data_IF_100062435618
#
_entry.id   IF_100062435618
#
_cell.length_a   1.000
_cell.length_b   1.000
_cell.length_c   1.000
_cell.angle_alpha   90.00
_cell.angle_beta   90.00
_cell.angle_gamma   90.00
#
_symmetry.space_group_name_H-M   'P 1'
#
loop_
_entity.id
_entity.type
_entity.pdbx_description
1 polymer ?
#
# COMPACT_ATOMS: atom_id res chain seq x y z
N UNK A 1 6.29 -11.74 14.25
CA UNK A 1 6.39 -10.54 13.72
C UNK A 1 5.66 -9.90 12.80
N UNK A 2 6.00 -9.99 11.66
CA UNK A 2 5.19 -9.44 10.76
C UNK A 2 4.11 -10.64 10.32
N UNK A 3 2.34 -9.89 10.53
CA UNK A 3 1.69 -10.92 9.99
C UNK A 3 0.81 -10.52 8.93
N UNK A 4 1.09 -9.74 8.66
CA UNK A 4 -0.03 -8.94 6.90
C UNK A 4 0.74 -8.06 6.89
N UNK A 5 0.15 -8.22 5.55
CA UNK A 5 0.13 -6.56 4.56
C UNK A 5 -0.76 -5.94 5.36
N UNK A 6 -0.72 -4.73 6.34
CA UNK A 6 -2.00 -4.19 6.92
C UNK A 6 -2.76 -3.40 5.59
N UNK A 7 -1.71 -2.18 5.34
CA UNK A 7 -2.20 -1.16 4.77
C UNK A 7 -1.24 -0.26 3.68
N UNK A 8 -2.18 0.28 2.25
CA UNK A 8 -1.30 1.46 1.67
C UNK A 8 -1.32 2.28 2.03
N UNK A 9 -0.40 3.60 1.96
CA UNK A 9 -0.35 5.11 2.17
C UNK A 9 -0.11 5.75 0.91
N UNK A 10 -1.48 6.06 0.44
CA UNK A 10 -1.29 7.18 -0.60
C UNK A 10 -1.04 8.42 0.06
N UNK A 11 -0.28 9.56 -0.20
CA UNK A 11 -0.03 10.70 0.18
C UNK A 11 -1.16 11.85 -1.02
N UNK A 12 -2.02 12.68 -0.57
CA UNK A 12 -2.65 13.52 -1.58
C UNK A 12 -2.36 14.97 -0.75
N UNK A 13 -2.78 15.75 -1.94
CA UNK A 13 -3.14 17.27 -1.49
C UNK A 13 -3.94 18.26 -0.63
N UNK A 14 -4.78 17.20 -1.92
CA UNK A 14 -6.62 17.55 -1.56
C UNK A 14 -7.31 15.92 -1.63
N UNK A 15 -7.76 16.02 0.02
CA UNK A 15 -7.93 14.91 0.77
C UNK A 15 -9.37 14.28 -0.44
N UNK A 16 -10.41 15.63 -0.56
CA UNK A 16 -11.65 15.69 -1.20
C UNK A 16 -11.90 15.42 -2.49
N UNK A 17 -10.77 15.79 -3.35
CA UNK A 17 -10.24 15.24 -4.72
C UNK A 17 -10.24 14.12 -4.98
N UNK A 18 -9.32 13.55 -4.07
CA UNK A 18 -8.54 12.24 -3.99
C UNK A 18 -10.10 11.42 -4.04
N UNK A 19 -10.61 11.49 -2.55
CA UNK A 19 -11.65 10.34 -2.24
C UNK A 19 -12.70 10.52 -3.33
N UNK A 20 -13.06 11.38 -4.07
CA UNK A 20 -14.04 11.50 -5.09
C UNK A 20 -13.71 10.43 -6.39
N UNK A 21 -12.20 10.78 -6.70
CA UNK A 21 -11.03 10.08 -7.53
C UNK A 21 -11.08 8.80 -7.34
N UNK A 22 -10.78 8.24 -6.03
CA UNK A 22 -10.60 6.65 -5.59
C UNK A 22 -12.04 6.15 -5.46
N UNK A 23 -12.83 6.64 -5.25
CA UNK A 23 -14.32 6.32 -5.17
C UNK A 23 -14.55 5.46 -6.66
N UNK A 24 -14.34 6.50 -8.08
CA UNK A 24 -14.34 5.97 -9.17
C UNK A 24 -13.66 5.12 -9.45
N UNK A 25 -12.04 4.87 -9.22
CA UNK A 25 -11.55 4.15 -9.20
C UNK A 25 -11.88 2.36 -8.80
N UNK A 26 -12.39 2.33 -7.47
CA UNK A 26 -13.01 1.40 -6.54
C UNK A 26 -14.20 0.90 -6.42
N UNK A 27 -15.23 1.81 -7.35
CA UNK A 27 -16.33 2.00 -7.00
C UNK A 27 -16.99 1.08 -5.73
N UNK A 28 -16.29 1.72 -4.59
CA UNK A 28 -16.45 1.58 -3.37
C UNK A 28 -16.80 2.60 -2.60
N UNK A 29 -17.52 2.52 -1.55
CA UNK A 29 -17.62 3.82 -0.87
C UNK A 29 -16.24 3.63 0.03
N UNK A 30 -15.71 4.76 0.86
CA UNK A 30 -14.55 4.58 2.02
C UNK A 30 -15.35 4.39 2.97
N UNK A 31 -14.98 3.45 3.82
CA UNK A 31 -15.22 2.87 5.38
C UNK A 31 -15.28 3.48 6.27
N UNK A 32 -14.26 5.23 6.38
CA UNK A 32 -13.70 5.53 7.47
C UNK A 32 -13.38 7.04 6.97
N UNK A 33 -13.44 8.00 7.43
CA UNK A 33 -12.71 9.34 7.38
C UNK A 33 -12.58 9.49 8.78
N UNK A 34 -11.36 10.09 8.83
CA UNK A 34 -10.87 10.39 10.14
C UNK A 34 -9.96 11.37 10.32
N UNK A 35 -9.42 11.92 11.25
CA UNK A 35 -7.93 12.78 12.11
C UNK A 35 -7.17 12.23 13.14
N UNK A 36 -5.94 12.72 12.71
CA UNK A 36 -4.74 11.56 13.83
C UNK A 36 -4.63 13.73 14.14
N UNK A 37 -4.94 14.17 14.95
CA UNK A 37 -4.93 15.09 15.93
C UNK A 37 -3.66 15.50 16.51
N UNK A 38 -2.95 14.59 16.89
CA UNK A 38 -1.45 14.99 17.26
C UNK A 38 -0.05 14.49 15.75
N UNK A 39 -0.87 14.17 14.60
CA UNK A 39 -0.05 14.20 13.69
C UNK A 39 -0.10 15.28 12.44
N UNK A 40 -1.21 15.82 13.24
CA UNK A 40 -1.67 17.23 11.79
C UNK A 40 -2.31 16.49 11.08
N UNK A 41 -2.84 15.51 10.48
CA UNK A 41 -3.40 14.48 9.57
C UNK A 41 -4.59 14.35 9.24
N UNK A 42 -5.37 14.26 8.23
CA UNK A 42 -6.69 13.64 7.81
C UNK A 42 -6.66 12.06 7.09
N UNK A 43 -7.41 11.80 7.06
CA UNK A 43 -7.27 10.38 6.16
C UNK A 43 -9.23 9.99 5.98
N UNK A 44 -9.00 9.21 4.67
CA UNK A 44 -9.71 8.25 4.15
C UNK A 44 -9.49 6.98 3.73
N UNK A 45 -10.28 6.04 4.10
CA UNK A 45 -9.94 5.06 4.24
C UNK A 45 -10.57 4.02 3.24
N UNK A 46 -10.41 3.10 2.03
CA UNK A 46 -10.89 1.87 1.39
C UNK A 46 -10.70 1.05 1.80
N UNK A 47 -11.69 -0.09 2.28
CA UNK A 47 -11.40 -1.19 3.26
C UNK A 47 -11.63 -2.10 2.02
N UNK A 48 -10.78 -3.39 1.65
CA UNK A 48 -10.78 -4.37 0.94
C UNK A 48 -10.37 -6.30 1.65
N UNK A 49 -10.53 -7.07 0.78
CA UNK A 49 -10.30 -8.33 1.60
C UNK A 49 -9.35 -8.72 2.18
N UNK A 50 -8.35 -7.98 1.49
CA UNK A 50 -6.80 -8.72 2.21
C UNK A 50 -6.00 -7.40 2.56
N UNK A 51 -6.45 -6.04 2.47
CA UNK A 51 -5.52 -5.00 2.77
C UNK A 51 -6.31 -3.73 2.82
N UNK A 52 -6.38 -2.34 3.36
CA UNK A 52 -6.98 -1.24 3.63
C UNK A 52 -5.95 -0.49 2.76
N UNK A 53 -6.41 0.90 2.17
CA UNK A 53 -5.74 1.87 1.17
C UNK A 53 -6.10 2.92 1.84
N UNK A 54 -5.17 3.44 2.56
CA UNK A 54 -5.48 4.93 2.76
C UNK A 54 -4.99 6.13 2.59
N UNK A 55 -5.68 7.39 1.85
CA UNK A 55 -5.71 8.11 1.70
C UNK A 55 -5.17 9.33 2.53
N UNK A 56 -4.04 9.82 3.00
CA UNK A 56 -3.09 10.60 3.68
C UNK A 56 -3.11 12.33 3.18
N UNK A 57 -3.52 13.19 3.82
CA UNK A 57 -3.08 14.33 3.68
C UNK A 57 -3.22 15.42 5.34
N UNK A 58 -1.86 16.13 5.22
CA UNK A 58 -1.60 17.39 5.86
C UNK A 58 -2.77 17.83 6.03
N UNK A 59 -3.16 18.42 7.41
CA UNK A 59 -4.34 19.05 7.83
C UNK A 59 -4.14 19.64 9.80
N UNK A 60 -2.97 20.41 9.63
CA UNK A 60 -2.40 20.86 10.75
C UNK A 60 -0.81 21.33 10.80
N UNK A 61 -0.53 21.52 12.00
CA UNK A 61 0.77 21.10 12.63
C UNK A 61 1.05 19.95 12.88
N UNK A 62 2.22 19.37 12.48
CA UNK A 62 2.69 17.83 13.45
C UNK A 62 3.65 17.18 12.53
N UNK A 63 4.31 15.94 12.85
CA UNK A 63 5.18 15.24 12.36
C UNK A 63 4.88 14.27 10.92
N UNK A 64 3.14 13.98 11.38
CA UNK A 64 2.84 13.38 10.38
C UNK A 64 2.32 14.21 9.11
N UNK A 65 1.80 15.94 9.56
CA UNK A 65 1.93 16.96 8.23
C UNK A 65 3.05 17.22 7.56
N UNK A 66 3.81 17.13 8.49
CA UNK A 66 5.59 17.63 7.74
C UNK A 66 6.00 16.07 6.42
N UNK A 67 5.61 14.97 7.55
CA UNK A 67 6.23 13.81 6.09
C UNK A 67 5.12 14.05 4.83
N UNK A 68 3.90 14.09 4.87
CA UNK A 68 3.29 13.94 4.24
C UNK A 68 3.68 15.10 3.08
N UNK A 69 3.81 16.52 3.73
CA UNK A 69 3.81 17.19 2.76
C UNK A 69 5.45 17.84 1.91
N UNK A 70 6.72 17.07 2.99
CA UNK A 70 7.60 16.65 2.32
C UNK A 70 7.53 15.71 1.19
N UNK A 71 7.03 14.81 1.43
CA UNK A 71 6.67 13.47 0.36
C UNK A 71 6.21 14.49 -1.06
N UNK A 72 5.21 15.12 -0.77
CA UNK A 72 4.40 15.91 -1.66
C UNK A 72 5.21 17.01 -2.23
N UNK A 73 5.98 17.87 -1.29
CA UNK A 73 6.92 18.61 -2.43
C UNK A 73 7.74 18.69 -3.32
N UNK A 74 8.34 16.91 -2.63
CA UNK A 74 9.30 16.14 -3.68
C UNK A 74 8.95 15.48 -5.17
N UNK A 75 7.46 14.56 -4.61
CA UNK A 75 7.24 13.92 -5.93
C UNK A 75 5.76 14.14 -6.60
N UNK A 76 5.32 15.05 -5.69
CA UNK A 76 3.95 15.51 -6.00
C UNK A 76 2.66 14.37 -5.32
N UNK A 77 1.76 14.12 -5.48
CA UNK A 77 0.73 13.17 -5.01
C UNK A 77 1.37 11.61 -5.21
N UNK A 78 1.28 10.89 -4.69
CA UNK A 78 1.57 9.82 -4.48
C UNK A 78 1.67 8.17 -3.71
N UNK A 79 1.90 7.07 -3.65
CA UNK A 79 1.98 6.20 -2.90
C UNK A 79 3.14 5.90 -2.35
N UNK A 80 2.78 6.53 -0.96
CA UNK A 80 4.55 6.94 0.06
C UNK A 80 4.69 5.72 1.01
N UNK A 81 3.65 4.83 1.36
CA UNK A 81 3.76 4.07 2.53
C UNK A 81 3.27 2.52 2.18
N UNK A 82 4.30 1.66 3.13
CA UNK A 82 4.01 0.42 2.95
C UNK A 82 3.70 -0.64 4.38
N UNK A 83 2.69 -0.51 4.52
CA UNK A 83 2.13 -0.59 6.38
C UNK A 83 2.20 -2.47 6.31
N UNK A 84 2.94 -2.93 7.33
CA UNK A 84 2.52 -4.53 7.77
C UNK A 84 2.24 -4.54 8.79
N UNK A 85 0.90 -5.61 8.99
CA UNK A 85 0.48 -5.53 10.53
C UNK A 85 1.54 -6.51 11.39
N UNK A 86 1.49 -6.53 12.61
CA UNK A 86 1.92 -7.24 13.73
C UNK A 86 0.56 -7.84 14.99
N UNK A 87 1.02 -8.84 15.43
CA UNK A 87 -0.16 -9.29 16.31
C UNK A 87 0.93 -9.12 17.56
N UNK A 88 1.93 -8.08 17.75
CA UNK A 88 2.47 -7.48 19.17
C UNK A 88 3.62 -7.10 18.56
N UNK A 89 3.37 -5.89 18.60
CA UNK A 89 4.80 -4.83 18.82
C UNK A 89 5.56 -4.60 19.50
N UNK A 90 5.56 -4.96 20.72
CA UNK A 90 6.20 -5.36 22.02
C UNK A 90 7.32 -6.54 21.74
N UNK A 91 6.82 -7.22 21.00
CA UNK A 91 7.29 -8.64 20.98
C UNK A 91 8.19 -8.20 19.35
N UNK A 92 7.60 -7.88 18.18
CA UNK A 92 8.54 -7.51 17.42
C UNK A 92 9.51 -6.49 17.51
N UNK A 93 9.76 -5.73 18.50
CA UNK A 93 10.40 -4.82 18.62
C UNK A 93 11.30 -5.47 19.56
N UNK A 94 11.25 -6.13 20.21
CA UNK A 94 12.59 -7.34 21.06
C UNK A 94 13.11 -8.49 20.42
N UNK A 95 12.41 -8.70 19.41
CA UNK A 95 13.29 -9.44 18.40
C UNK A 95 14.02 -8.48 17.57
N UNK A 96 13.43 -7.13 17.15
CA UNK A 96 14.56 -7.07 16.10
C UNK A 96 15.49 -6.11 16.60
N UNK A 97 15.67 -5.86 18.02
CA UNK A 97 16.43 -5.34 18.89
C UNK A 97 17.82 -6.21 19.20
N UNK A 98 16.89 -7.84 19.82
CA UNK A 98 18.04 -8.84 19.60
C UNK A 98 18.91 -9.13 18.30
N UNK A 99 18.65 -8.67 17.29
CA UNK A 99 18.91 -9.43 15.77
C UNK A 99 20.01 -7.81 15.79
N UNK A 100 20.30 -6.69 16.60
CA UNK A 100 21.11 -5.97 16.85
C UNK A 100 20.38 -4.79 15.96
N UNK A 101 19.06 -4.28 15.77
CA UNK A 101 19.10 -3.17 14.87
C UNK A 101 18.90 -1.71 16.20
N UNK A 102 18.92 -1.21 15.56
CA UNK A 102 18.69 -0.13 16.17
C UNK A 102 17.11 0.73 16.11
N UNK A 103 16.79 0.38 17.02
CA UNK A 103 14.76 0.66 16.62
C UNK A 103 13.89 1.15 17.98
N UNK A 104 13.41 2.26 18.11
CA UNK A 104 12.44 2.69 19.41
C UNK A 104 11.79 2.25 19.66
N UNK A 105 11.61 1.95 20.60
CA UNK A 105 9.89 1.69 21.35
C UNK A 105 8.92 1.97 20.73
N UNK A 106 7.19 0.93 20.35
CA UNK A 106 6.78 1.23 19.70
C UNK A 106 6.13 2.41 20.48
N UNK A 107 5.19 3.43 19.60
CA UNK A 107 4.49 4.68 19.50
C UNK A 107 3.07 4.38 19.73
N UNK A 108 2.38 4.90 20.71
CA UNK A 108 0.87 4.64 20.45
C UNK A 108 0.18 5.88 19.41
N UNK A 109 -0.75 5.80 18.50
CA UNK A 109 -1.60 6.38 18.02
C UNK A 109 -3.29 6.21 17.82
N UNK A 110 -4.01 7.10 17.96
CA UNK A 110 -5.43 6.85 17.77
C UNK A 110 -5.97 7.60 16.50
N UNK A 111 -6.75 7.27 16.21
CA UNK A 111 -7.85 8.22 14.99
C UNK A 111 -9.24 7.82 15.36
N UNK A 112 -9.98 9.26 14.87
CA UNK A 112 -10.99 9.10 15.37
C UNK A 112 -11.67 10.06 13.88
N UNK A 113 -13.24 9.16 13.71
CA UNK A 113 -14.13 9.34 12.80
C UNK A 113 -14.56 10.04 12.44
N UNK A 114 -14.60 10.95 12.00
CA UNK A 114 -15.20 12.48 11.93
C UNK A 114 -16.93 12.62 11.96
N UNK A 115 -17.34 11.24 11.50
CA UNK A 115 -18.59 11.18 11.18
C UNK A 115 -19.53 10.56 12.72
N UNK A 116 -19.09 9.28 12.79
CA UNK A 116 -19.36 8.29 13.99
C UNK A 116 -19.02 8.75 15.13
N UNK A 117 -17.81 9.33 15.04
CA UNK A 117 -17.10 9.87 16.82
C UNK A 117 -16.28 8.01 17.12
N UNK A 118 -16.51 7.40 15.98
CA UNK A 118 -15.66 6.31 16.67
C UNK A 118 -13.76 6.33 16.67
N UNK A 119 -13.25 5.58 17.44
CA UNK A 119 -12.21 5.55 18.22
C UNK A 119 -11.50 4.35 17.35
N UNK A 120 -10.50 4.01 16.98
CA UNK A 120 -9.38 3.28 16.82
C UNK A 120 -7.85 3.52 17.42
N UNK A 121 -7.66 2.65 17.82
CA UNK A 121 -6.00 2.87 18.30
C UNK A 121 -5.38 1.93 18.22
N UNK A 122 -3.98 1.93 18.12
CA UNK A 122 -2.97 0.94 17.56
C UNK A 122 -1.36 1.46 18.46
N UNK A 123 -0.71 0.41 17.76
CA UNK A 123 0.86 0.50 18.57
C UNK A 123 1.40 1.03 16.71
N UNK A 124 2.32 1.56 16.76
CA UNK A 124 3.37 1.91 15.62
C UNK A 124 4.89 1.84 15.89
N UNK A 125 5.70 0.49 15.00
CA UNK A 125 6.92 0.34 15.29
C UNK A 125 7.28 0.51 14.13
N UNK A 126 8.17 2.22 14.27
CA UNK A 126 8.63 2.40 12.81
C UNK A 126 10.30 1.61 12.67
N UNK A 127 10.36 1.47 11.33
CA UNK A 127 11.58 0.52 11.51
C UNK A 127 12.75 1.25 10.72
N UNK A 128 13.54 1.16 11.45
CA UNK A 128 15.11 1.83 11.13
C UNK A 128 15.63 1.82 9.59
N UNK A 129 16.55 2.96 9.12
CA UNK A 129 16.80 3.25 7.84
C UNK A 129 16.98 1.71 6.87
N UNK A 130 17.92 0.55 7.58
CA UNK A 130 18.57 -0.35 7.11
C UNK A 130 17.36 -1.55 7.33
N UNK A 131 16.41 -1.59 7.45
CA UNK A 131 15.12 -2.40 7.46
C UNK A 131 14.02 -1.84 7.04
N UNK A 132 13.93 -0.37 6.65
CA UNK A 132 12.50 0.11 5.80
C UNK A 132 13.49 0.44 4.11
N UNK A 133 14.67 0.31 4.00
CA UNK A 133 15.54 0.47 2.75
C UNK A 133 14.59 1.90 2.17
N UNK A 134 14.27 3.08 2.63
CA UNK A 134 14.23 3.72 1.41
C UNK A 134 12.53 4.10 1.95
N UNK A 135 11.90 3.03 2.18
CA UNK A 135 10.13 2.92 1.86
C UNK A 135 9.83 3.68 3.31
N UNK A 136 8.94 4.27 2.97
CA UNK A 136 8.02 4.66 4.57
C UNK A 136 7.27 3.72 5.24
N UNK A 137 7.83 2.77 6.40
CA UNK A 137 7.28 1.76 5.93
C UNK A 137 7.39 1.31 7.84
N UNK A 138 6.25 0.75 8.21
CA UNK A 138 6.38 0.53 9.48
C UNK A 138 5.71 -0.73 10.13
N UNK A 139 5.70 -1.39 11.27
CA UNK A 139 4.51 -2.43 11.56
C UNK A 139 3.47 -2.10 12.64
N UNK A 140 2.35 -2.13 12.62
CA UNK A 140 0.95 -1.72 13.29
C UNK A 140 0.51 -2.68 13.97
N UNK A 141 -0.03 -2.55 15.16
CA UNK A 141 -0.47 -3.67 15.84
C UNK A 141 -1.89 -2.63 15.99
N UNK A 142 -3.15 -3.43 15.59
CA UNK A 142 -4.12 -2.74 16.08
C UNK A 142 -4.87 -3.25 17.85
N UNK A 143 -5.18 -2.12 18.63
CA UNK A 143 -5.68 -2.65 19.98
C UNK A 143 -6.67 -2.46 20.40
N UNK A 144 -7.49 -1.19 19.58
CA UNK A 144 -9.09 -1.09 19.78
C UNK A 144 -9.61 -1.01 18.54
N UNK A 145 -10.92 -1.11 18.22
CA UNK A 145 -12.03 -0.52 17.34
C UNK A 145 -11.21 -1.42 15.86
N UNK A 146 -12.12 -1.52 14.92
CA UNK A 146 -11.73 -2.05 13.37
C UNK A 146 -12.78 -1.31 12.49
N UNK A 147 -11.85 -1.90 11.08
CA UNK A 147 -12.40 -1.09 10.32
C UNK A 147 -14.02 -1.52 9.96
N UNK A 148 -14.76 -1.27 9.70
CA UNK A 148 -16.45 -1.45 8.74
C UNK A 148 -15.62 -2.37 7.18
N UNK A 149 -16.09 -3.70 7.62
CA UNK A 149 -16.16 -4.47 6.20
C UNK A 149 -17.21 -4.52 5.73
N UNK A 150 -16.95 -4.96 4.50
CA UNK A 150 -18.24 -4.96 3.35
C UNK A 150 -18.23 -6.14 3.34
N UNK A 151 -19.52 -6.72 3.45
CA UNK A 151 -20.85 -8.07 3.36
C UNK A 151 -19.96 -8.34 1.92
N UNK A 152 -20.55 -7.62 1.01
CA UNK A 152 -19.95 -7.67 -0.82
C UNK A 152 -19.99 -7.05 -1.34
N UNK A 153 -18.47 -7.53 -2.68
CA UNK A 153 -18.42 -6.20 -3.27
C UNK A 153 -18.86 -5.82 -4.61
N UNK A 154 -19.60 -5.35 -5.26
CA UNK A 154 -20.45 -5.22 -6.44
C UNK A 154 -18.77 -6.18 -7.56
N UNK A 155 -19.86 -6.46 -8.53
CA UNK A 155 -18.95 -7.33 -9.50
C UNK A 155 -17.80 -6.03 -10.30
N UNK A 156 -18.45 -5.19 -10.26
CA UNK A 156 -17.56 -3.99 -11.31
C UNK A 156 -16.29 -2.67 -10.67
N UNK A 157 -16.50 -3.41 -9.00
CA UNK A 157 -15.86 -2.61 -7.99
C UNK A 157 -14.40 -3.36 -8.33
N UNK A 158 -13.44 -2.93 -7.36
CA UNK A 158 -12.03 -3.48 -7.03
C UNK A 158 -12.52 -4.01 -5.76
N UNK A 159 -12.18 -4.84 -5.31
CA UNK A 159 -12.68 -6.41 -3.92
C UNK A 159 -11.45 -6.69 -3.21
N UNK A 160 -9.71 -6.45 -3.95
CA UNK A 160 -8.76 -7.07 -3.22
C UNK A 160 -7.10 -6.65 -3.98
N UNK A 161 -6.15 -6.16 -3.13
CA UNK A 161 -5.37 -5.81 -4.00
C UNK A 161 -4.26 -7.15 -4.44
N UNK A 162 -3.95 -7.23 -5.18
CA UNK A 162 -2.95 -8.49 -5.85
C UNK A 162 -2.10 -8.30 -5.66
N UNK A 163 -1.10 -7.15 -6.13
CA UNK A 163 0.16 -6.79 -5.51
C UNK A 163 0.89 -5.57 -5.77
N UNK A 164 1.72 -5.51 -5.07
CA UNK A 164 2.55 -3.86 -4.49
C UNK A 164 3.41 -4.09 -5.35
N UNK A 165 3.93 -3.36 -6.24
CA UNK A 165 5.49 -3.01 -7.35
C UNK A 165 6.52 -2.24 -6.16
N UNK A 166 7.75 -2.86 -5.93
CA UNK A 166 8.53 -2.07 -5.74
C UNK A 166 9.88 -2.12 -6.07
N UNK A 167 10.79 -0.85 -6.95
CA UNK A 167 11.88 -1.42 -7.56
C UNK A 167 13.26 -1.12 -6.66
N UNK A 168 14.04 -1.90 -6.42
CA UNK A 168 15.24 -2.01 -5.95
C UNK A 168 16.55 -2.25 -6.89
N UNK A 169 17.77 -1.48 -6.64
CA UNK A 169 18.72 -1.89 -7.33
C UNK A 169 19.69 -2.97 -6.57
N UNK A 170 19.08 -3.12 -5.32
CA UNK A 170 19.88 -4.70 -4.66
C UNK A 170 19.09 -5.45 -3.91
N UNK A 171 18.47 -6.26 -5.06
CA UNK A 171 17.37 -7.29 -4.91
C UNK A 171 18.31 -8.69 -3.73
N UNK A 172 19.48 -8.99 -3.73
CA UNK A 172 20.10 -9.72 -2.49
C UNK A 172 19.87 -8.90 -0.93
N UNK A 173 20.06 -7.77 -1.09
CA UNK A 173 20.11 -7.33 0.25
C UNK A 173 18.11 -7.21 0.79
N UNK A 174 17.35 -6.48 -0.41
CA UNK A 174 15.75 -6.90 -0.22
C UNK A 174 15.59 -8.45 0.53
N UNK A 175 15.91 -9.70 0.03
CA UNK A 175 15.79 -10.89 0.02
C UNK A 175 16.01 -10.75 1.26
N UNK A 176 17.38 -10.74 1.75
CA UNK A 176 17.85 -10.89 3.19
C UNK A 176 17.03 -10.18 3.96
N UNK A 177 16.27 -8.55 4.16
CA UNK A 177 15.08 -8.45 4.86
C UNK A 177 14.21 -8.93 4.57
N UNK A 178 13.28 -8.83 4.43
CA UNK A 178 12.07 -9.76 3.50
C UNK A 178 11.65 -10.88 3.98
N UNK A 179 12.76 -11.71 3.68
CA UNK A 179 12.86 -13.35 3.45
C UNK A 179 13.28 -13.62 4.88
N UNK A 180 14.98 -13.31 5.22
CA UNK A 180 15.29 -13.67 6.31
C UNK A 180 15.14 -12.88 7.50
N UNK A 181 14.33 -11.38 7.65
CA UNK A 181 14.60 -10.93 8.94
C UNK A 181 12.89 -10.76 8.75
N UNK A 182 12.32 -10.46 7.78
CA UNK A 182 10.45 -11.05 7.70
C UNK A 182 10.10 -11.95 8.04
N UNK A 183 10.96 -12.77 7.42
CA UNK A 183 10.48 -14.13 7.56
C UNK A 183 9.18 -14.20 6.79
N UNK A 184 9.12 -13.21 5.57
CA UNK A 184 8.18 -13.61 4.64
C UNK A 184 8.41 -14.03 2.60
N UNK A 185 7.54 -15.04 2.49
CA UNK A 185 8.05 -16.50 1.61
C UNK A 185 8.23 -15.85 0.59
N UNK A 186 9.69 -15.88 0.15
CA UNK A 186 10.05 -15.56 -1.39
C UNK A 186 9.20 -17.10 -2.43
N UNK A 187 8.17 -16.45 -3.07
CA UNK A 187 7.73 -17.54 -4.04
C UNK A 187 8.34 -17.75 -5.42
N UNK A 188 9.06 -16.70 -5.87
CA UNK A 188 9.63 -17.03 -6.68
C UNK A 188 10.84 -16.04 -7.07
N UNK A 189 11.64 -16.17 -7.57
CA UNK A 189 13.19 -15.14 -7.43
C UNK A 189 13.62 -15.59 -9.38
N UNK A 190 13.35 -14.86 -10.23
CA UNK A 190 13.61 -15.75 -11.80
C UNK A 190 14.30 -13.88 -12.26
N UNK A 191 15.00 -14.35 -13.11
CA UNK A 191 15.54 -13.55 -14.40
C UNK A 191 14.22 -13.55 -15.62
N UNK A 192 13.94 -12.44 -15.93
CA UNK A 192 12.93 -12.03 -17.26
C UNK A 192 14.19 -11.11 -17.92
N UNK A 193 14.33 -12.78 -18.98
CA UNK A 193 15.47 -12.26 -19.86
C UNK A 193 15.01 -11.18 -21.44
N UNK A 194 13.67 -10.66 -21.57
CA UNK A 194 13.34 -9.59 -22.66
C UNK A 194 13.42 -8.24 -21.98
N UNK A 195 12.86 -8.42 -20.46
CA UNK A 195 13.53 -6.95 -19.72
C UNK A 195 14.77 -6.79 -19.01
N UNK A 196 15.84 -8.13 -19.24
CA UNK A 196 16.93 -8.15 -18.54
C UNK A 196 16.96 -7.63 -17.34
N UNK A 197 16.16 -7.84 -16.10
CA UNK A 197 15.87 -7.34 -15.04
C UNK A 197 15.38 -8.61 -14.32
N UNK A 198 16.19 -8.73 -13.34
CA UNK A 198 15.69 -10.15 -12.20
C UNK A 198 14.27 -9.89 -11.48
N UNK A 199 13.22 -10.33 -11.38
CA UNK A 199 12.12 -10.28 -10.62
C UNK A 199 11.49 -10.90 -9.36
N UNK A 200 11.57 -10.89 -7.94
CA UNK A 200 11.48 -11.56 -7.03
C UNK A 200 9.41 -10.97 -6.47
N UNK A 201 9.03 -12.56 -6.10
CA UNK A 201 7.64 -12.43 -5.78
C UNK A 201 7.92 -12.86 -4.33
N UNK A 202 7.69 -11.86 -3.59
CA UNK A 202 7.07 -12.06 -1.55
C UNK A 202 5.71 -12.30 -1.73
N UNK A 203 4.85 -13.87 -1.22
CA UNK A 203 3.59 -14.26 -1.06
C UNK A 203 3.47 -14.03 0.38
N UNK A 204 2.39 -13.22 0.81
CA UNK A 204 2.18 -12.61 2.18
C UNK A 204 0.40 -12.15 1.81
N UNK A 205 -0.01 -13.37 2.94
CA UNK A 205 -1.73 -12.85 3.15
C UNK A 205 -2.42 -12.54 1.92
N UNK A 206 -2.18 -13.45 1.11
CA UNK A 206 -2.74 -13.30 0.08
C UNK A 206 -2.58 -12.45 -0.97
N UNK A 207 -1.52 -11.63 -1.12
CA UNK A 207 -0.89 -10.73 -1.74
C UNK A 207 0.26 -11.10 -2.44
N UNK A 208 0.83 -10.63 -3.00
CA UNK A 208 1.99 -10.60 -3.32
C UNK A 208 3.11 -8.70 -3.37
N UNK A 209 4.30 -9.29 -2.79
CA UNK A 209 5.08 -8.08 -3.09
C UNK A 209 6.24 -8.25 -4.16
N UNK A 210 5.68 -7.89 -5.38
CA UNK A 210 6.09 -7.55 -6.63
C UNK A 210 7.82 -6.83 -6.35
N UNK A 211 8.84 -7.05 -6.66
CA UNK A 211 10.46 -6.74 -6.77
C UNK A 211 10.78 -6.73 -7.71
N UNK A 212 11.22 -5.62 -8.91
CA UNK A 212 11.53 -5.14 -10.06
C UNK A 212 13.42 -4.68 -9.84
N UNK A 213 14.22 -5.55 -9.85
CA UNK A 213 15.66 -5.00 -9.94
C UNK A 213 15.81 -4.29 -11.43
N UNK A 214 16.45 -3.14 -10.66
CA UNK A 214 16.85 -1.56 -11.82
C UNK A 214 18.32 -1.40 -11.16
N UNK A 215 19.16 -2.41 -12.23
CA UNK A 215 20.44 -2.09 -11.54
C UNK A 215 21.26 -0.67 -12.34
N UNK A 216 20.38 -0.20 -13.12
CA UNK A 216 21.38 0.98 -13.46
C UNK A 216 20.54 2.29 -13.07
N UNK A 217 19.56 2.54 -11.98
CA UNK A 217 19.58 3.23 -10.94
C UNK A 217 20.33 3.86 -10.19
N UNK A 218 21.26 5.02 -10.40
CA UNK A 218 22.03 5.13 -9.22
C UNK A 218 21.49 5.48 -7.85
N UNK A 219 20.17 5.21 -7.61
CA UNK A 219 19.43 5.39 -5.70
C UNK A 219 19.66 3.90 -5.19
N UNK A 220 20.36 4.69 -4.04
CA UNK A 220 20.54 3.91 -2.84
C UNK A 220 19.62 3.12 -1.74
N UNK A 221 18.02 3.30 -2.15
CA UNK A 221 16.76 3.28 -2.05
C UNK A 221 15.92 2.51 -2.55
N UNK A 222 15.04 1.61 -2.26
CA UNK A 222 14.31 0.87 -2.45
C UNK A 222 13.21 2.20 -2.60
N UNK A 223 12.26 2.22 -3.62
CA UNK A 223 10.81 2.87 -3.65
C UNK A 223 9.54 2.11 -4.59
N UNK A 224 8.69 2.23 -3.92
CA UNK A 224 7.30 1.99 -3.97
C UNK A 224 6.75 2.26 -5.85
N UNK A 225 6.46 2.08 -6.61
CA UNK A 225 6.23 2.23 -7.83
C UNK A 225 4.51 2.10 -8.33
N UNK A 226 4.32 1.38 -7.88
CA UNK A 226 2.62 1.27 -8.19
C UNK A 226 1.76 0.12 -7.80
N UNK A 227 0.26 -0.04 -7.99
CA UNK A 227 0.18 -1.32 -7.34
C UNK A 227 -1.39 -1.74 -8.29
N UNK A 228 -1.50 -3.51 -8.43
CA UNK A 228 -2.55 -4.06 -8.87
C UNK A 228 -3.39 -4.34 -8.27
N UNK A 229 -4.72 -4.13 -8.75
CA UNK A 229 -6.18 -4.59 -7.78
C UNK A 229 -6.68 -5.71 -8.73
N UNK A 230 -7.26 -6.00 -8.04
CA UNK A 230 -8.11 -7.34 -8.10
C UNK A 230 -9.77 -7.03 -8.72
N UNK A 231 -9.92 -7.48 -9.79
CA UNK A 231 -12.04 -7.42 -9.46
C UNK A 231 -12.39 -8.31 -10.54
N UNK A 232 -13.30 -8.78 -9.90
CA UNK A 232 -14.20 -10.29 -10.64
C UNK A 232 -14.70 -9.97 -12.15
N UNK A 233 -14.84 -9.09 -12.66
CA UNK A 233 -15.53 -8.44 -14.07
C UNK A 233 -14.84 -7.37 -14.42
N UNK A 234 -13.36 -7.52 -15.08
CA UNK A 234 -12.31 -6.67 -15.65
C UNK A 234 -13.55 -5.69 -16.93
N UNK A 235 -14.68 -6.72 -17.60
CA UNK A 235 -15.21 -5.81 -18.73
C UNK A 235 -16.32 -4.65 -17.87
N UNK A 236 -16.66 -5.28 -16.75
CA UNK A 236 -17.81 -4.55 -16.35
C UNK A 236 -17.02 -3.03 -15.43
N UNK A 237 -15.86 -3.37 -14.84
CA UNK A 237 -15.42 -2.45 -14.13
C UNK A 237 -14.98 -1.82 -15.42
N UNK A 238 -14.24 -2.06 -16.23
CA UNK A 238 -14.16 -1.14 -17.23
C UNK A 238 -15.08 -0.18 -17.97
N UNK A 239 -16.15 -0.86 -18.29
CA UNK A 239 -17.55 0.16 -18.86
C UNK A 239 -17.89 1.12 -17.61
N UNK A 240 -17.67 0.46 -16.29
CA UNK A 240 -18.57 1.87 -15.34
C UNK A 240 -17.01 3.29 -15.16
N UNK A 241 -16.30 2.66 -15.42
CA UNK A 241 -14.72 3.65 -15.79
C UNK A 241 -14.95 4.41 -16.35
N UNK A 242 -15.11 3.76 -17.45
CA UNK A 242 -15.50 4.62 -18.63
C UNK A 242 -16.40 5.29 -18.75
N UNK A 243 -17.29 5.39 -18.22
CA UNK A 243 -18.72 6.24 -17.80
C UNK A 243 -18.26 7.30 -16.95
N UNK A 244 -17.97 6.95 -16.11
CA UNK A 244 -17.31 7.98 -15.22
C UNK A 244 -16.36 8.93 -15.77
N UNK A 245 -15.88 8.81 -16.96
CA UNK A 245 -14.67 9.57 -17.62
C UNK A 245 -12.97 9.15 -16.62
N UNK A 246 -12.98 8.09 -16.08
CA UNK A 246 -11.84 7.88 -16.39
C UNK A 246 -11.09 7.37 -17.31
N UNK A 247 -9.73 7.60 -17.75
CA UNK A 247 -9.00 7.04 -19.10
C UNK A 247 -8.24 5.51 -18.42
N UNK A 248 -8.85 4.71 -19.29
CA UNK A 248 -8.12 3.63 -19.08
C UNK A 248 -8.41 2.88 -20.45
N UNK A 249 -6.80 2.20 -19.90
CA UNK A 249 -6.19 1.28 -21.52
C UNK A 249 -7.17 0.39 -22.19
N UNK A 250 -7.56 -0.25 -23.03
CA UNK A 250 -8.23 -1.57 -23.46
C UNK A 250 -7.73 -2.96 -23.12
N UNK A 251 -8.62 -3.98 -22.79
CA UNK A 251 -8.67 -4.90 -21.86
C UNK A 251 -7.63 -5.90 -22.61
N UNK A 252 -7.02 -6.45 -22.33
CA UNK A 252 -5.96 -7.32 -22.73
C UNK A 252 -5.57 -8.36 -21.94
N UNK A 253 -5.21 -9.45 -22.37
CA UNK A 253 -4.30 -10.54 -21.99
C UNK A 253 -3.56 -9.69 -21.00
N UNK A 254 -3.07 -10.69 -19.88
CA UNK A 254 -1.95 -10.32 -18.58
C UNK A 254 -0.35 -11.23 -18.60
N UNK A 255 0.55 -10.90 -18.35
CA UNK A 255 1.72 -11.50 -18.64
C UNK A 255 1.63 -12.47 -18.04
N UNK A 256 0.69 -13.13 -16.80
CA UNK A 256 0.92 -14.32 -16.38
C UNK A 256 -0.49 -15.17 -16.99
N UNK A 257 -0.53 -16.46 -17.07
CA UNK A 257 -1.64 -16.79 -17.98
C UNK A 257 -3.05 -16.89 -17.28
N UNK A 258 -4.20 -16.98 -17.64
CA UNK A 258 -5.44 -16.79 -17.42
C UNK A 258 -5.63 -15.73 -16.51
N UNK A 259 -5.13 -14.47 -17.17
CA UNK A 259 -5.49 -12.80 -16.39
C UNK A 259 -5.73 -12.33 -17.67
N UNK A 260 -6.92 -11.08 -17.40
CA UNK A 260 -6.99 -10.43 -18.33
C UNK A 260 -6.49 -9.05 -17.56
N UNK A 261 -5.54 -7.88 -17.84
CA UNK A 261 -5.38 -6.90 -17.37
C UNK A 261 -6.10 -5.44 -18.22
N UNK A 262 -6.38 -4.00 -17.53
CA UNK A 262 -6.07 -3.12 -18.14
C UNK A 262 -5.38 -1.49 -17.08
N UNK A 263 -4.70 -0.97 -17.90
CA UNK A 263 -4.00 0.43 -16.73
C UNK A 263 -4.81 1.45 -16.98
N UNK A 264 -5.23 1.73 -15.31
CA UNK A 264 -5.75 3.05 -15.60
C UNK A 264 -4.87 4.38 -15.54
N UNK A 265 -5.17 5.56 -16.76
CA UNK A 265 -4.15 6.06 -16.66
C UNK A 265 -5.02 7.72 -16.26
N UNK A 266 -6.23 8.00 -15.49
CA UNK A 266 -5.76 9.08 -14.64
C UNK A 266 -6.89 9.00 -13.27
N UNK A 267 -7.18 10.01 -12.40
CA UNK A 267 -7.93 10.06 -11.14
C UNK A 267 -6.62 8.92 -10.36
N UNK A 268 -5.62 8.28 -10.71
CA UNK A 268 -4.24 7.55 -9.65
C UNK A 268 -3.94 8.67 -8.65
N UNK A 269 -3.61 9.88 -8.45
CA UNK A 269 -2.73 10.55 -7.95
C UNK A 269 -1.11 10.07 -8.23
N UNK A 270 -0.80 10.52 -9.27
CA UNK A 270 0.43 9.60 -9.67
C UNK A 270 0.78 8.12 -9.77
N UNK A 271 -0.27 7.23 -9.05
CA UNK A 271 0.44 5.66 -8.96
C UNK A 271 0.10 5.13 -10.09
N UNK A 272 0.48 4.14 -10.34
CA UNK A 272 0.64 3.42 -11.71
C UNK A 272 -0.44 2.88 -10.98
N UNK A 273 -1.49 2.28 -11.88
CA UNK A 273 -2.74 1.71 -11.24
C UNK A 273 -3.01 0.44 -12.70
N UNK A 274 -2.80 -0.78 -12.30
CA UNK A 274 -3.23 -1.62 -13.23
C UNK A 274 -4.48 -2.33 -12.75
N UNK A 275 -5.49 -2.86 -12.87
CA UNK A 275 -7.03 -3.69 -12.98
C UNK A 275 -6.24 -4.98 -13.57
N UNK A 276 -6.33 -6.07 -12.69
CA UNK A 276 -6.55 -7.39 -13.17
C UNK A 276 -7.29 -8.07 -12.65
N UNK A 277 -8.05 -9.42 -13.70
CA UNK A 277 -9.12 -10.21 -13.46
C UNK A 277 -8.32 -11.50 -13.56
N UNK A 278 -8.37 -12.44 -12.65
CA UNK A 278 -7.88 -14.22 -13.12
C UNK A 278 -9.31 -14.71 -13.57
N UNK A 279 -8.70 -15.24 -14.49
CA UNK A 279 -9.89 -15.67 -15.28
C UNK A 279 -10.01 -17.38 -15.53
#
# INVERSE_FOLDING_TARGET
MISSLDHLIIAVKDIYEAEENYRKIFGIEPVWKGEHKALGTSNVIFNFKNTYCELLSANGDGIGASLVNNAIEENGDGLIGLVFGTNNAEESFSKLKKLGYLITEPSEGEGVDTKTKKIRKWKNLFLPPELSRGIFTFLIEHTEGALPSLDKYPSDSVNKLDHVVINTNDADGFIDIYRDTFNIRLALDKVIEHWKSRMLFFRFNKTTIEVIERKNEDTSQDSLWGLAWEVESIKETHKRLTKEGVDITPIKDGLKENTLVATIKSHTHNVPTLLIEHT
#
